data_IF_233160783929
#
_entry.id   IF_233160783929
#
_cell.length_a   1.000
_cell.length_b   1.000
_cell.length_c   1.000
_cell.angle_alpha   90.00
_cell.angle_beta   90.00
_cell.angle_gamma   90.00
#
_symmetry.space_group_name_H-M   'P 1'
#
loop_
_entity.id
_entity.type
_entity.pdbx_description
1 polymer ?
#
# COMPACT_ATOMS: atom_id res chain seq x y z
N UNK A 1 -90.21 18.41 19.43
CA UNK A 1 -89.02 18.71 18.40
C UNK A 1 -87.59 18.72 19.16
N UNK A 2 -87.01 17.91 18.29
CA UNK A 2 -85.44 17.46 18.87
C UNK A 2 -84.38 17.94 18.07
N UNK A 3 -83.33 19.15 18.27
CA UNK A 3 -82.13 19.68 17.45
C UNK A 3 -81.02 19.07 17.51
N UNK A 4 -80.83 18.35 16.58
CA UNK A 4 -79.73 17.63 16.13
C UNK A 4 -78.60 18.45 16.16
N UNK A 5 -77.47 18.18 16.99
CA UNK A 5 -76.44 19.26 16.95
C UNK A 5 -75.18 18.36 15.87
N UNK A 6 -75.15 18.63 14.88
CA UNK A 6 -73.97 18.24 13.77
C UNK A 6 -72.36 18.52 14.28
N UNK A 7 -71.95 18.49 14.98
CA UNK A 7 -70.71 18.71 15.27
C UNK A 7 -69.80 18.28 14.18
N UNK A 8 -69.47 19.13 13.31
CA UNK A 8 -68.10 19.11 12.21
C UNK A 8 -67.25 18.91 12.88
N UNK A 9 -66.61 17.75 12.99
CA UNK A 9 -65.10 17.62 13.15
C UNK A 9 -64.36 18.06 11.94
N UNK A 10 -63.44 19.80 12.20
CA UNK A 10 -62.76 19.50 11.37
C UNK A 10 -61.21 19.27 11.40
N UNK A 11 -61.10 18.58 10.01
CA UNK A 11 -60.09 17.45 9.71
C UNK A 11 -58.59 18.45 9.59
N UNK A 12 -57.54 18.45 10.53
CA UNK A 12 -56.22 19.27 10.53
C UNK A 12 -55.92 19.52 9.18
N UNK A 13 -55.94 20.84 8.67
CA UNK A 13 -55.42 21.26 7.59
C UNK A 13 -54.02 20.78 6.76
N UNK A 14 -54.00 19.21 6.45
CA UNK A 14 -52.93 18.73 5.57
C UNK A 14 -52.34 19.93 4.75
N UNK A 15 -51.53 20.94 5.05
CA UNK A 15 -51.23 22.16 3.52
C UNK A 15 -50.41 22.21 4.14
N UNK A 16 -49.12 21.99 5.39
CA UNK A 16 -47.88 22.10 5.43
C UNK A 16 -46.71 21.74 5.61
N UNK A 17 -46.43 20.46 5.74
CA UNK A 17 -45.59 19.27 6.09
C UNK A 17 -44.86 18.60 5.10
N UNK A 18 -45.53 18.45 3.59
CA UNK A 18 -45.07 18.28 2.55
C UNK A 18 -43.65 18.35 2.31
N UNK A 19 -43.14 19.17 2.16
CA UNK A 19 -41.96 19.61 1.44
C UNK A 19 -40.65 19.95 3.00
N UNK A 20 -41.12 20.03 3.73
CA UNK A 20 -40.42 19.63 4.97
C UNK A 20 -39.68 18.29 4.72
N UNK A 21 -40.99 16.81 4.79
CA UNK A 21 -40.34 15.68 4.58
C UNK A 21 -39.72 15.29 3.45
N UNK A 22 -39.77 16.19 2.58
CA UNK A 22 -39.10 16.00 1.10
C UNK A 22 -38.21 16.08 1.20
N UNK A 23 -37.49 17.55 1.95
CA UNK A 23 -36.46 18.09 2.27
C UNK A 23 -35.34 17.20 3.31
N UNK A 24 -36.26 16.49 4.56
CA UNK A 24 -35.26 15.66 5.14
C UNK A 24 -35.40 14.44 4.69
N UNK A 25 -35.96 13.88 3.91
CA UNK A 25 -35.23 12.82 2.94
C UNK A 25 -34.24 13.19 1.80
N UNK A 26 -34.15 13.70 1.11
CA UNK A 26 -32.95 14.87 0.31
C UNK A 26 -32.00 14.83 1.41
N UNK A 27 -31.96 15.59 2.63
CA UNK A 27 -30.91 15.57 3.27
C UNK A 27 -30.46 14.57 4.40
N UNK A 28 -30.45 13.43 4.20
CA UNK A 28 -30.82 11.88 4.20
C UNK A 28 -29.91 11.08 3.59
N UNK A 29 -30.49 11.23 2.64
CA UNK A 29 -29.44 10.91 1.37
C UNK A 29 -28.40 11.29 1.19
N UNK A 30 -28.51 12.83 0.61
CA UNK A 30 -26.82 13.18 1.03
C UNK A 30 -26.27 13.19 2.15
N UNK A 31 -26.57 12.77 3.55
CA UNK A 31 -25.48 12.43 4.47
C UNK A 31 -25.39 11.02 4.13
N UNK A 32 -26.09 10.11 4.11
CA UNK A 32 -25.63 8.88 3.80
C UNK A 32 -24.77 8.99 2.39
N UNK A 33 -24.69 9.61 1.60
CA UNK A 33 -23.95 9.69 0.54
C UNK A 33 -22.44 10.47 1.07
N UNK A 34 -22.80 11.14 1.81
CA UNK A 34 -20.94 11.75 2.54
C UNK A 34 -20.83 10.96 3.55
N UNK A 35 -21.33 9.86 4.15
CA UNK A 35 -20.84 9.08 5.28
C UNK A 35 -20.29 7.59 4.34
N UNK A 36 -20.41 7.32 3.19
CA UNK A 36 -20.11 6.04 2.36
C UNK A 36 -19.14 6.72 1.68
N UNK A 37 -19.00 7.76 0.81
CA UNK A 37 -17.92 8.61 0.63
C UNK A 37 -16.76 9.25 1.55
N UNK A 38 -17.19 9.35 2.78
CA UNK A 38 -15.67 9.32 3.83
C UNK A 38 -15.42 7.93 4.48
N UNK A 39 -16.25 7.40 4.84
CA UNK A 39 -15.70 5.97 4.76
C UNK A 39 -15.11 5.13 3.65
N UNK A 40 -14.94 5.52 2.45
CA UNK A 40 -14.53 5.04 1.16
C UNK A 40 -13.07 6.39 0.72
N UNK A 41 -13.47 6.94 1.85
CA UNK A 41 -11.88 8.40 1.44
C UNK A 41 -11.14 8.11 1.88
N UNK A 42 -10.74 6.55 2.63
CA UNK A 42 -9.18 6.08 2.75
C UNK A 42 -9.17 4.81 1.89
N UNK A 43 -8.81 4.67 0.47
CA UNK A 43 -8.78 3.94 -0.66
C UNK A 43 -7.26 3.93 -0.28
N UNK A 44 -7.09 2.75 0.77
CA UNK A 44 -6.00 1.85 0.46
C UNK A 44 -5.74 1.58 -1.06
N UNK A 45 -4.90 1.54 -1.75
CA UNK A 45 -4.78 1.42 -3.22
C UNK A 45 -5.18 -0.31 -3.28
N UNK A 46 -4.49 -1.05 -2.45
CA UNK A 46 -4.55 -2.17 -2.42
C UNK A 46 -6.47 -2.81 -2.67
N UNK A 47 -6.97 -2.31 -1.21
CA UNK A 47 -8.52 -2.51 -1.69
C UNK A 47 -9.28 -1.99 -3.24
N UNK A 48 -8.76 -0.86 -3.38
CA UNK A 48 -9.00 -0.52 -5.06
C UNK A 48 -8.94 -1.31 -6.17
N UNK A 49 -7.49 -2.01 -6.19
CA UNK A 49 -7.15 -2.76 -7.08
C UNK A 49 -8.02 -4.62 -7.03
N UNK A 50 -7.93 -5.08 -5.60
CA UNK A 50 -8.79 -6.06 -5.13
C UNK A 50 -10.30 -5.62 -5.25
N UNK A 51 -11.15 -4.85 -5.20
CA UNK A 51 -12.43 -4.30 -5.71
C UNK A 51 -12.34 -4.40 -7.52
N UNK A 52 -11.03 -3.91 -8.02
CA UNK A 52 -10.91 -3.98 -9.50
C UNK A 52 -10.83 -5.10 -10.12
N UNK A 53 -10.27 -6.23 -9.67
CA UNK A 53 -9.87 -7.61 -9.85
C UNK A 53 -11.06 -8.48 -9.79
N UNK A 54 -11.54 -8.13 -8.57
CA UNK A 54 -12.82 -8.80 -8.40
C UNK A 54 -14.17 -8.27 -9.72
N UNK A 55 -14.15 -7.04 -9.93
CA UNK A 55 -15.04 -6.52 -10.45
C UNK A 55 -14.82 -7.32 -12.32
N UNK A 56 -13.88 -7.04 -12.28
CA UNK A 56 -13.16 -7.32 -13.88
C UNK A 56 -13.66 -9.21 -13.73
N UNK A 57 -12.96 -9.62 -12.64
CA UNK A 57 -13.35 -11.34 -13.38
C UNK A 57 -14.53 -11.59 -13.25
N UNK A 58 -15.69 -10.87 -12.49
CA UNK A 58 -16.99 -11.22 -12.32
C UNK A 58 -18.22 -10.57 -13.16
N UNK A 59 -17.53 -9.47 -13.83
CA UNK A 59 -18.36 -8.73 -15.53
C UNK A 59 -17.55 -9.48 -16.60
N UNK A 60 -16.69 -9.60 -16.87
CA UNK A 60 -15.56 -10.19 -17.86
C UNK A 60 -15.67 -11.81 -17.54
N UNK A 61 -15.64 -12.56 -16.89
CA UNK A 61 -15.02 -13.77 -17.34
C UNK A 61 -13.66 -13.48 -17.72
N UNK A 62 -12.68 -12.79 -17.46
CA UNK A 62 -11.31 -12.54 -17.87
C UNK A 62 -10.63 -12.98 -16.71
N UNK A 63 -10.02 -14.34 -16.39
CA UNK A 63 -8.92 -14.28 -15.10
C UNK A 63 -7.88 -13.52 -15.56
N UNK A 64 -7.77 -12.44 -15.43
CA UNK A 64 -6.60 -11.72 -15.86
C UNK A 64 -6.44 -11.14 -13.77
N UNK A 65 -5.61 -11.92 -13.12
CA UNK A 65 -4.97 -11.45 -11.80
C UNK A 65 -4.14 -10.31 -12.50
N UNK A 66 -4.23 -8.51 -11.41
CA UNK A 66 -3.59 -8.18 -11.61
C UNK A 66 -1.92 -8.16 -11.54
N UNK A 67 -1.49 -8.09 -12.37
CA UNK A 67 0.17 -8.31 -11.92
C UNK A 67 0.82 -8.22 -10.73
N UNK A 68 0.84 -7.41 -9.99
CA UNK A 68 1.06 -6.67 -8.17
C UNK A 68 0.08 -7.50 -7.57
N UNK A 69 -1.19 -7.94 -7.32
CA UNK A 69 -2.19 -9.10 -6.59
C UNK A 69 -0.95 -10.45 -7.13
N UNK A 70 -1.03 -10.79 -7.79
CA UNK A 70 -0.28 -11.98 -7.60
C UNK A 70 1.30 -12.28 -7.10
N UNK A 71 1.98 -11.42 -7.65
CA UNK A 71 3.09 -11.09 -6.90
C UNK A 71 3.07 -10.75 -5.20
N UNK A 72 2.28 -9.88 -5.01
CA UNK A 72 1.87 -9.81 -3.90
C UNK A 72 1.41 -11.27 -2.56
N UNK A 73 0.43 -11.97 -3.61
CA UNK A 73 0.36 -13.07 -2.97
C UNK A 73 1.73 -14.25 -2.92
N UNK A 74 2.26 -14.01 -3.73
CA UNK A 74 3.43 -15.04 -3.64
C UNK A 74 4.42 -14.46 -2.86
N UNK A 75 4.93 -13.46 -2.31
CA UNK A 75 5.49 -13.04 -1.91
C UNK A 75 4.96 -13.45 -0.23
N UNK A 76 3.94 -12.79 -0.11
CA UNK A 76 3.19 -12.90 1.02
C UNK A 76 3.38 -14.40 1.40
N UNK A 77 2.76 -15.20 0.51
CA UNK A 77 2.82 -16.66 0.98
C UNK A 77 4.34 -17.24 1.78
N UNK A 78 5.19 -16.63 0.86
CA UNK A 78 6.60 -17.20 1.17
C UNK A 78 7.52 -16.73 2.25
N UNK A 79 7.28 -14.92 2.56
CA UNK A 79 7.67 -14.56 3.53
C UNK A 79 6.60 -14.12 5.36
N UNK A 80 5.70 -14.58 4.87
CA UNK A 80 4.40 -14.62 5.97
C UNK A 80 4.58 -15.96 6.97
N UNK A 81 5.17 -16.70 6.38
CA UNK A 81 5.45 -18.22 6.51
C UNK A 81 5.68 -18.31 8.10
N UNK A 82 4.93 -19.06 9.05
CA UNK A 82 5.76 -19.16 10.25
C UNK A 82 7.06 -19.76 10.70
N UNK A 83 6.98 -20.87 9.25
CA UNK A 83 8.40 -21.34 9.36
C UNK A 83 9.86 -20.44 8.83
N UNK A 84 9.62 -19.56 8.39
CA UNK A 84 10.27 -18.14 7.44
C UNK A 84 10.30 -17.66 8.79
N UNK A 85 9.82 -17.43 10.15
CA UNK A 85 9.33 -16.10 10.83
C UNK A 85 10.70 -15.52 11.15
N UNK A 86 11.34 -14.24 9.75
CA UNK A 86 12.33 -13.90 9.97
C UNK A 86 11.81 -12.20 10.15
N UNK A 87 11.70 -11.66 11.41
CA UNK A 87 10.57 -10.28 11.55
C UNK A 87 11.65 -9.03 10.97
N UNK A 88 12.56 -9.25 10.51
CA UNK A 88 13.19 -8.38 9.51
C UNK A 88 12.81 -8.25 8.14
N UNK A 89 11.83 -9.03 7.82
CA UNK A 89 11.24 -9.00 6.61
C UNK A 89 9.50 -8.62 6.83
N UNK A 90 9.34 -7.81 6.24
CA UNK A 90 7.60 -7.16 6.06
C UNK A 90 7.27 -7.16 4.54
N UNK A 91 6.23 -7.88 4.13
CA UNK A 91 5.51 -7.23 3.04
C UNK A 91 4.29 -6.22 2.92
N UNK A 92 4.36 -5.02 3.23
CA UNK A 92 2.82 -4.40 2.62
C UNK A 92 2.59 -3.62 0.98
N UNK A 93 1.59 -3.20 1.33
CA UNK A 93 1.22 -2.68 0.02
C UNK A 93 0.78 -1.01 0.12
N UNK A 94 1.45 -0.09 -0.54
CA UNK A 94 0.82 1.13 -0.63
C UNK A 94 0.50 1.88 -1.83
N UNK A 95 0.67 3.25 -1.53
CA UNK A 95 -0.10 3.79 -3.03
C UNK A 95 1.05 3.55 -4.36
N UNK A 96 2.07 3.32 -4.02
CA UNK A 96 3.11 2.91 -5.01
C UNK A 96 3.37 1.67 -5.73
N UNK A 97 2.88 1.03 -4.75
CA UNK A 97 2.53 -0.50 -5.12
C UNK A 97 3.17 -1.35 -4.02
N UNK A 98 3.72 -2.66 -3.73
CA UNK A 98 4.65 -3.66 -3.12
C UNK A 98 5.49 -3.03 -2.48
N UNK A 99 5.51 -2.75 -1.13
CA UNK A 99 6.35 -2.49 -0.68
C UNK A 99 7.16 -3.80 0.02
N UNK A 100 8.79 -4.16 0.11
CA UNK A 100 9.65 -5.02 0.64
C UNK A 100 10.21 -4.58 1.94
N UNK A 101 9.83 -4.19 2.86
CA UNK A 101 11.13 -3.93 4.09
C UNK A 101 11.66 -4.99 4.28
N UNK A 102 13.21 -4.72 4.22
CA UNK A 102 14.20 -5.47 4.85
C UNK A 102 15.04 -4.81 5.91
N UNK A 103 15.13 -5.24 7.40
CA UNK A 103 15.88 -5.14 8.08
C UNK A 103 17.59 -4.76 7.68
N UNK A 104 17.75 -4.04 8.79
CA UNK A 104 18.84 -3.78 7.93
C UNK A 104 20.23 -4.53 8.84
N UNK A 105 19.86 -5.32 9.90
CA UNK A 105 20.57 -6.46 10.54
C UNK A 105 20.67 -7.53 9.90
N UNK A 106 19.71 -8.07 8.81
CA UNK A 106 19.90 -8.96 8.00
C UNK A 106 20.59 -9.03 6.46
N UNK A 107 20.72 -7.77 6.26
CA UNK A 107 21.21 -7.28 5.35
C UNK A 107 22.86 -7.25 5.29
N UNK A 108 23.03 -5.97 6.17
CA UNK A 108 24.64 -5.27 6.50
C UNK A 108 25.12 -5.58 7.88
N UNK A 109 26.46 -5.87 7.95
CA UNK A 109 27.00 -5.18 9.11
C UNK A 109 27.17 -4.08 9.60
N UNK A 110 27.08 -3.74 11.08
CA UNK A 110 26.79 -2.79 11.87
C UNK A 110 27.68 -1.21 10.78
N UNK A 111 26.97 -0.36 10.96
CA UNK A 111 28.43 1.11 10.10
C UNK A 111 28.51 0.52 8.28
N UNK A 112 28.23 -1.03 8.08
CA UNK A 112 28.57 -0.94 6.61
C UNK A 112 27.44 -0.73 5.75
N UNK A 113 28.07 -0.85 4.49
CA UNK A 113 27.17 -1.11 3.51
C UNK A 113 27.54 -1.95 2.45
N UNK A 114 28.15 -3.12 2.54
CA UNK A 114 28.54 -4.50 2.11
C UNK A 114 27.85 -5.44 2.68
N UNK A 115 26.63 -6.08 1.61
CA UNK A 115 25.96 -7.41 1.94
C UNK A 115 26.95 -8.08 2.21
N UNK A 116 26.09 -8.64 4.26
CA UNK A 116 26.41 -10.02 4.39
C UNK A 116 26.11 -11.88 3.37
N UNK A 117 26.66 -12.74 3.87
CA UNK A 117 26.19 -13.90 3.20
C UNK A 117 25.09 -13.97 2.91
N UNK A 118 24.20 -13.79 4.28
CA UNK A 118 22.67 -14.34 4.21
C UNK A 118 22.09 -13.09 3.59
N UNK A 119 22.35 -11.36 4.03
CA UNK A 119 21.77 -9.99 3.16
C UNK A 119 21.72 -10.47 1.49
N UNK A 120 22.83 -11.40 1.00
CA UNK A 120 23.19 -11.56 -0.45
C UNK A 120 22.08 -12.29 -0.77
N UNK A 121 22.04 -13.60 -0.26
CA UNK A 121 20.97 -14.85 -0.37
C UNK A 121 19.84 -14.07 -0.60
N UNK A 122 19.42 -13.27 0.50
CA UNK A 122 18.00 -12.82 0.54
C UNK A 122 17.42 -11.84 -0.70
N UNK A 123 18.50 -11.06 -1.15
CA UNK A 123 18.61 -10.11 -2.07
C UNK A 123 18.42 -10.94 -3.16
N UNK A 124 19.07 -12.08 -3.32
CA UNK A 124 18.71 -12.89 -4.58
C UNK A 124 17.90 -13.50 -5.28
N UNK A 125 17.27 -14.15 -4.00
CA UNK A 125 15.49 -14.19 -4.01
C UNK A 125 14.90 -13.82 -4.19
N UNK A 126 14.50 -12.36 -3.43
CA UNK A 126 13.49 -10.73 -3.68
C UNK A 126 14.09 -10.99 -5.57
N UNK A 127 15.15 -10.87 -5.89
CA UNK A 127 15.78 -10.70 -7.30
C UNK A 127 14.65 -11.40 -8.67
N UNK A 128 15.21 -12.44 -8.04
CA UNK A 128 14.42 -13.93 -8.66
C UNK A 128 13.15 -13.68 -8.64
N UNK A 129 11.97 -13.66 -7.80
CA UNK A 129 10.98 -13.46 -7.75
C UNK A 129 10.16 -12.11 -8.82
N UNK A 130 11.34 -11.27 -8.24
CA UNK A 130 10.93 -9.64 -9.33
C UNK A 130 11.54 -9.68 -10.60
N UNK A 131 12.45 -10.20 -11.11
CA UNK A 131 13.24 -10.75 -12.70
C UNK A 131 11.96 -11.10 -13.29
N UNK A 132 11.22 -11.96 -13.03
CA UNK A 132 9.87 -12.42 -14.20
C UNK A 132 8.98 -11.47 -13.84
N UNK A 133 8.57 -11.23 -13.01
CA UNK A 133 7.14 -9.56 -12.94
C UNK A 133 7.63 -8.44 -13.66
N UNK A 134 8.96 -7.85 -13.53
CA UNK A 134 9.75 -6.66 -13.75
C UNK A 134 9.87 -6.97 -15.21
N UNK A 135 10.34 -8.12 -15.93
CA UNK A 135 9.90 -8.48 -17.67
C UNK A 135 8.76 -8.55 -18.44
N UNK A 136 7.80 -8.84 -17.54
CA UNK A 136 6.53 -9.18 -18.21
C UNK A 136 5.39 -8.01 -18.04
N UNK A 137 6.05 -7.08 -16.67
CA UNK A 137 4.61 -5.85 -16.52
C UNK A 137 5.41 -4.40 -16.92
N UNK A 138 6.84 -4.08 -16.99
CA UNK A 138 7.23 -3.57 -17.00
C UNK A 138 7.25 -2.49 -15.82
N UNK A 139 7.64 -4.02 -14.81
CA UNK A 139 7.33 -3.24 -13.47
C UNK A 139 8.97 -1.89 -13.39
N UNK A 140 8.67 -0.74 -12.17
CA UNK A 140 9.92 0.02 -11.90
C UNK A 140 10.12 -0.62 -10.31
N UNK A 141 11.47 -0.77 -9.54
CA UNK A 141 11.66 -1.42 -8.35
C UNK A 141 12.91 0.14 -7.92
N UNK A 142 11.89 0.37 -7.09
CA UNK A 142 13.07 1.63 -6.69
C UNK A 142 13.25 1.06 -5.43
N UNK A 143 14.60 1.05 -5.09
CA UNK A 143 15.92 0.84 -3.85
C UNK A 143 15.94 1.50 -2.86
N UNK A 144 15.44 1.53 -2.23
CA UNK A 144 15.38 3.09 -1.13
C UNK A 144 16.29 2.53 0.35
N UNK A 145 17.07 3.23 0.80
CA UNK A 145 17.98 3.12 1.95
C UNK A 145 17.28 4.22 3.08
N UNK A 146 17.45 3.19 4.11
CA UNK A 146 16.97 4.00 5.30
C UNK A 146 18.30 3.97 6.23
N UNK A 147 18.03 5.28 7.21
CA UNK A 147 18.95 4.69 8.57
C UNK A 147 17.88 5.03 9.46
N UNK A 148 18.42 4.64 10.78
CA UNK A 148 18.12 5.42 12.22
C UNK A 148 18.50 6.77 12.46
N UNK A 149 18.14 7.47 13.51
CA UNK A 149 18.32 9.39 13.40
C UNK A 149 20.13 9.00 14.11
N UNK A 150 20.81 8.26 14.53
CA UNK A 150 21.98 7.87 14.55
C UNK A 150 22.87 8.66 14.00
N UNK A 151 23.55 9.68 14.31
CA UNK A 151 24.55 10.27 13.29
C UNK A 151 25.62 9.29 12.85
N UNK A 152 26.11 8.58 11.44
CA UNK A 152 27.31 8.05 11.18
C UNK A 152 28.47 9.17 10.86
N UNK A 153 29.80 8.94 11.38
CA UNK A 153 31.07 9.43 11.17
C UNK A 153 31.86 9.08 11.06
N UNK A 154 32.07 8.42 9.70
CA UNK A 154 33.19 7.69 9.59
C UNK A 154 34.50 8.10 8.11
N UNK A 155 35.05 7.43 8.19
CA UNK A 155 36.51 7.88 6.94
C UNK A 155 35.21 7.79 5.47
N UNK A 156 34.35 6.45 5.07
CA UNK A 156 33.64 5.79 4.64
C UNK A 156 32.54 6.47 4.48
N UNK A 157 31.46 6.77 5.40
CA UNK A 157 30.69 7.27 5.12
C UNK A 157 30.34 8.39 5.99
N UNK A 158 30.39 9.85 5.52
CA UNK A 158 29.89 11.10 6.33
C UNK A 158 29.24 11.14 7.24
N UNK A 159 27.82 11.07 6.62
CA UNK A 159 26.73 10.82 6.91
C UNK A 159 25.96 9.87 6.89
N UNK A 160 24.86 9.79 7.58
CA UNK A 160 23.63 8.90 6.65
C UNK A 160 22.89 8.76 5.51
N UNK A 161 23.58 10.22 4.86
CA UNK A 161 23.05 10.27 3.38
C UNK A 161 24.10 8.83 2.44
N UNK A 162 25.32 9.17 3.11
CA UNK A 162 25.90 8.39 1.91
C UNK A 162 26.29 7.02 2.64
N UNK A 163 25.62 6.62 3.63
CA UNK A 163 25.76 5.10 4.08
C UNK A 163 24.44 4.45 3.80
N UNK A 164 23.54 5.20 3.74
CA UNK A 164 22.11 5.15 3.30
C UNK A 164 21.79 4.56 1.43
N UNK A 165 22.28 5.86 0.57
CA UNK A 165 22.35 5.73 -0.52
C UNK A 165 23.50 4.20 -1.12
N UNK A 166 24.53 4.00 -0.25
CA UNK A 166 25.72 2.94 -0.44
C UNK A 166 24.93 1.99 -0.45
N UNK A 167 23.73 2.03 0.87
CA UNK A 167 23.43 0.65 1.13
C UNK A 167 22.16 -0.17 0.03
N UNK A 168 21.48 0.83 -0.23
CA UNK A 168 20.67 0.81 -1.73
C UNK A 168 21.18 0.63 -2.72
N UNK A 169 22.62 1.05 -3.23
CA UNK A 169 23.32 1.09 -4.46
C UNK A 169 23.85 -0.90 -4.51
N UNK A 170 24.24 -0.99 -3.04
CA UNK A 170 24.60 -2.17 -2.90
C UNK A 170 23.11 -3.70 -3.35
N UNK A 171 22.32 -3.46 -3.10
CA UNK A 171 21.05 -4.03 -3.45
C UNK A 171 20.83 -4.10 -4.97
N UNK A 172 20.69 -2.48 -5.71
CA UNK A 172 20.64 -2.56 -6.12
C UNK A 172 21.58 -3.37 -8.02
N UNK A 173 23.04 -3.20 -7.34
CA UNK A 173 24.10 -4.38 -7.55
C UNK A 173 23.57 -5.65 -7.56
N UNK A 174 23.18 -6.45 -7.09
CA UNK A 174 22.79 -7.47 -7.35
C UNK A 174 21.28 -7.94 -8.04
N UNK A 175 20.61 -7.20 -8.04
CA UNK A 175 19.49 -7.16 -9.05
C UNK A 175 20.02 -6.99 -10.72
N UNK A 176 21.15 -5.88 -10.04
CA UNK A 176 21.61 -5.81 -12.09
C UNK A 176 22.72 -6.85 -12.38
N UNK A 177 23.40 -7.51 -11.59
CA UNK A 177 23.64 -8.77 -11.66
C UNK A 177 23.02 -9.77 -11.91
N UNK A 178 21.90 -9.64 -11.78
CA UNK A 178 21.12 -11.10 -12.28
C UNK A 178 20.05 -10.82 -13.31
N UNK A 179 20.50 -9.77 -14.49
CA UNK A 179 19.64 -9.81 -15.34
C UNK A 179 18.49 -8.57 -15.62
N UNK A 180 18.32 -8.00 -14.13
CA UNK A 180 16.87 -6.79 -13.76
C UNK A 180 17.63 -5.66 -15.02
N UNK A 181 17.22 -5.05 -15.93
CA UNK A 181 17.47 -3.39 -16.06
C UNK A 181 17.70 -2.87 -15.40
N UNK A 182 19.13 -1.76 -15.67
CA UNK A 182 19.45 -1.14 -14.66
C UNK A 182 17.93 -0.09 -14.84
N UNK A 183 17.78 -0.09 -16.00
CA UNK A 183 16.47 1.43 -16.49
C UNK A 183 15.58 1.63 -15.34
N UNK A 184 15.32 0.48 -14.77
CA UNK A 184 13.83 0.04 -14.05
C UNK A 184 14.06 -0.39 -12.42
N UNK A 185 15.39 -0.05 -11.79
CA UNK A 185 15.96 -0.22 -10.70
C UNK A 185 16.75 1.28 -10.10
N UNK A 186 16.29 1.97 -9.70
CA UNK A 186 17.30 2.92 -9.12
C UNK A 186 17.20 3.02 -7.74
N UNK A 187 18.06 3.65 -7.61
CA UNK A 187 18.74 3.39 -6.25
C UNK A 187 18.54 5.13 -5.27
N UNK A 188 17.48 4.95 -4.19
CA UNK A 188 17.48 6.23 -3.58
C UNK A 188 18.28 5.91 -2.08
N UNK A 189 18.98 6.72 -1.25
CA UNK A 189 19.12 7.53 -0.29
C UNK A 189 18.16 8.18 0.57
N UNK A 190 17.56 7.94 1.94
CA UNK A 190 16.49 8.93 2.22
C UNK A 190 17.25 9.21 3.82
N UNK A 191 18.41 8.72 4.02
CA UNK A 191 19.09 8.87 5.96
C UNK A 191 18.09 8.65 7.05
N UNK A 192 18.00 9.57 7.68
CA UNK A 192 16.92 9.30 8.54
C UNK A 192 15.70 10.51 8.13
N UNK A 193 15.96 11.10 7.06
CA UNK A 193 14.27 11.66 6.78
C UNK A 193 13.61 11.42 6.70
N UNK A 194 13.12 10.00 6.55
CA UNK A 194 11.67 9.45 5.86
C UNK A 194 11.87 8.08 6.68
N UNK A 195 11.14 8.03 7.64
CA UNK A 195 11.41 7.09 8.93
C UNK A 195 10.39 6.01 8.03
N UNK A 196 10.46 5.39 8.31
CA UNK A 196 9.87 3.94 7.55
C UNK A 196 9.07 3.33 8.75
N UNK A 197 9.02 3.41 9.94
CA UNK A 197 7.79 2.98 11.08
C UNK A 197 8.32 4.71 11.88
N UNK A 198 6.74 4.95 12.01
CA UNK A 198 6.55 5.91 13.19
C UNK A 198 7.48 6.02 14.45
#
# INVERSE_FOLDING_TARGET
MAKKNKNEEEAPAAGGGGWITTYADMITLLMCFFVIMYSASEPSQSKWEQLKGGIESDLINVENPTPLADLYEILEAKYDDPEYDDPDITIDFDTRGIVISLGSHALFSSGGATLGRDGRLIAEEIKDELKFHSERYALVIDVEGHTDDVPIHSSMFPSNWELSSSRAASVVRIFTEGDISEKVVPAVGHADSYPVVP
#
